data_IF_405868465124
#
_entry.id   IF_405868465124
#
_cell.length_a   1.000
_cell.length_b   1.000
_cell.length_c   1.000
_cell.angle_alpha   90.00
_cell.angle_beta   90.00
_cell.angle_gamma   90.00
#
_symmetry.space_group_name_H-M   'P 1'
#
loop_
_entity.id
_entity.type
_entity.pdbx_description
1 polymer ?
#
# COMPACT_ATOMS: atom_id res chain seq x y z
N UNK A 1 -12.85 -5.67 -5.76
CA UNK A 1 -11.17 -4.77 -6.24
C UNK A 1 -10.19 -5.89 -5.70
N UNK A 2 -9.17 -5.49 -6.15
CA UNK A 2 -7.79 -6.43 -5.75
C UNK A 2 -7.65 -6.57 -4.45
N UNK A 3 -8.02 -5.37 -3.94
CA UNK A 3 -7.94 -5.14 -2.31
C UNK A 3 -8.42 -6.18 -1.66
N UNK A 4 -9.61 -6.01 -1.52
CA UNK A 4 -10.78 -6.95 -1.19
C UNK A 4 -10.17 -8.42 -1.21
N UNK A 5 -10.38 -8.84 -2.42
CA UNK A 5 -9.74 -10.38 -2.86
C UNK A 5 -8.07 -10.74 -2.15
N UNK A 6 -7.25 -9.91 -2.06
CA UNK A 6 -6.49 -9.98 -1.20
C UNK A 6 -6.57 -10.53 0.39
N UNK A 7 -7.77 -9.34 0.95
CA UNK A 7 -7.97 -9.82 2.38
C UNK A 7 -9.22 -11.15 2.43
N UNK A 8 -9.89 -11.32 1.39
CA UNK A 8 -10.48 -12.62 1.45
C UNK A 8 -9.65 -13.69 1.36
N UNK A 9 -9.14 -13.51 0.33
CA UNK A 9 -7.69 -15.14 -0.04
C UNK A 9 -6.93 -15.53 1.16
N UNK A 10 -6.72 -14.33 1.86
CA UNK A 10 -5.44 -14.25 3.10
C UNK A 10 -4.24 -14.47 2.73
N UNK A 11 -3.90 -13.35 1.31
CA UNK A 11 -2.62 -13.25 0.69
C UNK A 11 -1.94 -11.75 1.12
N UNK A 12 -0.91 -11.57 0.56
CA UNK A 12 -0.26 -10.25 0.85
C UNK A 12 -0.29 -9.84 -0.83
N UNK A 13 0.12 -8.55 -1.06
CA UNK A 13 -0.03 -7.85 -2.09
C UNK A 13 0.76 -6.69 -2.01
N UNK A 14 1.51 -5.98 -2.61
CA UNK A 14 2.05 -4.94 -2.59
C UNK A 14 1.92 -4.12 -3.91
N UNK A 15 0.91 -2.58 -3.61
CA UNK A 15 1.00 -2.22 -4.69
C UNK A 15 2.22 -0.66 -4.71
N UNK A 16 2.63 -0.70 -5.98
CA UNK A 16 3.12 1.06 -6.05
C UNK A 16 2.27 1.75 -6.75
N UNK A 17 2.13 3.26 -6.70
CA UNK A 17 1.60 4.32 -7.64
C UNK A 17 2.17 5.46 -6.88
N UNK A 18 2.14 6.41 -8.10
CA UNK A 18 2.01 7.96 -7.56
C UNK A 18 0.66 8.10 -7.23
N UNK A 19 -0.39 7.88 -7.72
CA UNK A 19 -2.15 8.01 -7.03
C UNK A 19 -2.27 8.02 -5.83
N UNK A 20 -2.18 8.79 -4.73
CA UNK A 20 -2.29 8.84 -3.23
C UNK A 20 -3.93 8.63 -3.08
N UNK A 21 -4.79 8.58 -3.73
CA UNK A 21 -6.14 8.16 -3.63
C UNK A 21 -6.38 6.77 -3.31
N UNK A 22 -4.82 6.18 -4.24
CA UNK A 22 -5.21 4.41 -3.55
C UNK A 22 -4.48 4.24 -2.51
N UNK A 23 -4.17 5.02 -1.36
CA UNK A 23 -3.71 4.43 -0.22
C UNK A 23 -4.64 4.48 1.17
N UNK A 24 -5.85 4.45 0.58
CA UNK A 24 -6.87 4.45 2.01
C UNK A 24 -7.36 2.93 1.42
N UNK A 25 -6.62 2.16 0.36
CA UNK A 25 -7.24 0.49 0.27
C UNK A 25 -6.10 -0.02 1.10
N UNK A 26 -4.60 0.50 1.33
CA UNK A 26 -3.70 -0.54 1.93
C UNK A 26 -3.60 -0.25 3.62
N UNK A 27 -2.92 -1.11 3.87
CA UNK A 27 -2.70 -1.51 5.33
C UNK A 27 -1.81 -0.73 5.94
N UNK A 28 -0.84 -0.84 5.50
CA UNK A 28 0.40 -0.14 5.24
C UNK A 28 1.27 0.28 4.13
N UNK A 29 1.60 1.48 4.69
CA UNK A 29 2.05 2.90 3.74
C UNK A 29 3.41 3.12 3.54
N UNK A 30 4.13 2.15 2.63
CA UNK A 30 5.53 3.21 2.81
C UNK A 30 5.98 3.86 1.34
N UNK A 31 6.79 5.24 1.85
CA UNK A 31 7.00 6.09 0.93
C UNK A 31 8.31 5.90 0.49
N UNK A 32 9.05 6.09 -0.71
CA UNK A 32 9.89 6.04 -1.34
C UNK A 32 10.15 7.65 -1.91
N UNK A 33 11.45 8.41 -1.55
CA UNK A 33 11.29 9.88 -1.96
C UNK A 33 12.92 10.16 -2.20
N UNK A 34 13.98 10.81 -3.09
CA UNK A 34 15.07 10.44 -3.28
C UNK A 34 15.69 9.02 -2.68
N UNK A 35 15.27 7.71 -3.59
CA UNK A 35 15.99 7.10 -2.88
C UNK A 35 15.85 6.34 -1.37
N UNK A 36 15.58 7.17 -0.80
CA UNK A 36 14.84 6.37 1.01
C UNK A 36 13.84 6.26 1.22
N UNK A 37 13.55 5.32 2.18
CA UNK A 37 12.34 4.77 2.47
C UNK A 37 12.04 5.27 3.67
N UNK A 38 10.46 6.48 3.81
CA UNK A 38 10.01 6.15 5.07
C UNK A 38 8.44 5.68 4.99
N UNK A 39 7.89 5.32 6.53
CA UNK A 39 6.99 4.46 7.14
C UNK A 39 6.22 5.94 7.55
N UNK A 40 4.23 6.15 6.97
CA UNK A 40 3.80 6.93 8.01
C UNK A 40 2.57 6.31 8.45
N UNK A 41 2.89 6.40 9.71
CA UNK A 41 1.48 5.88 10.70
C UNK A 41 2.08 4.47 11.41
N UNK A 42 1.78 4.20 12.70
CA UNK A 42 1.46 3.38 13.19
C UNK A 42 0.02 2.65 13.24
#
# INVERSE_FOLDING_TARGET
MLADEVKRSQKAAVMVTHDKRMLDLCNRIVYIEDGKLSEIGA
#
